data_IF_248949387186
#
_entry.id   IF_248949387186
#
_cell.length_a   1.000
_cell.length_b   1.000
_cell.length_c   1.000
_cell.angle_alpha   90.00
_cell.angle_beta   90.00
_cell.angle_gamma   90.00
#
_symmetry.space_group_name_H-M   'P 1'
#
loop_
_entity.id
_entity.type
_entity.pdbx_description
1 polymer ?
#
# COMPACT_ATOMS: atom_id res chain seq x y z
N UNK A 1 -0.37 7.16 27.35
CA UNK A 1 0.67 6.37 27.70
C UNK A 1 0.86 5.37 27.21
N UNK A 2 0.91 4.63 26.36
CA UNK A 2 1.78 3.38 25.61
C UNK A 2 2.66 3.01 26.34
N UNK A 3 2.92 1.91 27.10
CA UNK A 3 4.31 1.44 27.06
C UNK A 3 5.13 1.11 26.42
N UNK A 4 6.20 1.21 26.46
CA UNK A 4 7.60 0.97 25.47
C UNK A 4 7.95 -0.02 25.36
N UNK A 5 7.26 -1.09 26.64
CA UNK A 5 7.64 -2.59 25.95
C UNK A 5 5.90 -3.01 25.28
N UNK A 6 5.06 -2.49 25.08
CA UNK A 6 4.35 -2.94 23.94
C UNK A 6 4.21 -2.66 22.53
N UNK A 7 4.87 -1.93 22.01
CA UNK A 7 5.79 -1.49 21.31
C UNK A 7 7.09 -1.51 20.77
N UNK A 8 6.93 -2.99 19.80
CA UNK A 8 8.78 -3.26 19.64
C UNK A 8 9.00 -2.55 18.39
N UNK A 9 8.47 -1.86 17.50
CA UNK A 9 8.77 -1.57 16.26
C UNK A 9 8.43 0.16 16.25
N UNK A 10 10.10 0.33 15.43
CA UNK A 10 9.51 1.87 14.72
C UNK A 10 9.45 1.78 13.49
N UNK A 11 8.65 2.21 12.78
CA UNK A 11 7.60 1.59 12.10
C UNK A 11 8.05 3.29 10.92
N UNK A 12 8.96 3.16 10.02
CA UNK A 12 8.92 3.93 8.83
C UNK A 12 8.59 3.83 7.74
N UNK A 13 7.07 4.90 7.18
CA UNK A 13 6.32 5.30 6.06
C UNK A 13 6.64 6.40 5.23
N UNK A 14 7.08 5.60 3.97
CA UNK A 14 7.46 6.68 3.09
C UNK A 14 6.79 6.30 1.76
N UNK A 15 6.45 7.52 1.46
CA UNK A 15 5.94 7.57 -0.21
C UNK A 15 4.71 8.95 -0.45
N UNK A 16 4.61 8.93 -1.27
CA UNK A 16 3.80 9.92 -2.10
C UNK A 16 2.62 9.90 -2.86
N UNK A 17 1.39 10.27 -2.40
CA UNK A 17 0.22 9.91 -2.87
C UNK A 17 -0.71 11.03 -3.65
N UNK A 18 -0.49 11.14 -5.30
CA UNK A 18 -1.34 12.43 -5.95
C UNK A 18 -2.79 12.00 -6.21
N UNK A 19 -3.42 13.41 -5.61
CA UNK A 19 -5.21 12.75 -5.25
C UNK A 19 -5.40 13.58 -6.50
N UNK A 20 -6.90 13.42 -6.61
CA UNK A 20 -7.37 14.32 -7.51
C UNK A 20 -7.58 15.73 -6.85
N UNK A 21 -7.77 16.74 -8.17
CA UNK A 21 -8.23 18.09 -7.62
C UNK A 21 -9.13 18.87 -6.63
N UNK A 22 -9.89 17.61 -6.70
CA UNK A 22 -11.25 18.08 -5.65
C UNK A 22 -10.89 17.56 -4.44
N UNK A 23 -10.02 17.19 -4.11
CA UNK A 23 -9.74 16.72 -2.61
C UNK A 23 -9.22 17.77 -1.85
N UNK A 24 -10.09 17.42 -0.93
CA UNK A 24 -9.78 19.18 0.34
C UNK A 24 -8.83 17.97 1.43
N UNK A 25 -8.62 18.79 2.76
CA UNK A 25 -7.54 18.63 3.48
C UNK A 25 -8.85 17.77 4.79
N UNK A 26 -10.31 17.95 4.84
CA UNK A 26 -10.99 17.26 5.05
C UNK A 26 -10.92 15.65 4.81
N UNK A 27 -10.90 15.52 3.79
CA UNK A 27 -11.12 13.93 3.14
C UNK A 27 -9.69 13.64 2.68
N UNK A 28 -8.43 14.15 3.26
CA UNK A 28 -7.40 13.36 3.66
C UNK A 28 -7.61 13.21 5.59
N UNK A 29 -8.23 14.16 6.17
CA UNK A 29 -8.10 13.73 7.49
C UNK A 29 -8.96 12.38 7.61
N UNK A 30 -9.83 12.47 7.18
CA UNK A 30 -10.98 11.56 7.23
C UNK A 30 -9.77 10.18 6.96
N UNK A 31 -9.41 10.15 5.68
CA UNK A 31 -8.67 8.69 4.58
C UNK A 31 -7.76 8.71 5.76
N UNK A 32 -6.71 9.41 6.15
CA UNK A 32 -5.28 8.92 7.47
C UNK A 32 -6.19 8.79 8.98
N UNK A 33 -7.31 8.96 9.28
CA UNK A 33 -7.74 8.48 10.16
C UNK A 33 -7.19 7.41 10.99
N UNK A 34 -7.05 6.05 10.59
CA UNK A 34 -6.30 4.47 11.20
C UNK A 34 -5.10 5.32 11.59
N UNK A 35 -4.58 6.14 11.02
CA UNK A 35 -3.15 6.18 11.23
C UNK A 35 -2.43 7.10 12.48
N UNK A 36 -3.35 8.15 12.20
CA UNK A 36 -3.17 9.11 13.48
C UNK A 36 -4.58 8.58 14.57
N UNK A 37 -5.05 7.59 14.60
CA UNK A 37 -5.61 7.16 15.85
C UNK A 37 -4.64 6.20 16.08
N UNK A 38 -3.93 5.62 15.29
CA UNK A 38 -3.18 4.31 16.05
C UNK A 38 -1.99 4.98 16.91
N UNK A 39 -1.21 6.17 16.16
CA UNK A 39 -0.23 7.50 16.89
C UNK A 39 -1.28 7.87 18.40
N UNK A 40 -2.54 7.40 18.63
CA UNK A 40 -2.62 8.30 19.62
C UNK A 40 -3.15 9.15 19.55
N UNK A 41 -3.05 10.03 18.54
CA UNK A 41 -3.93 11.35 18.18
C UNK A 41 -5.35 11.44 18.23
N UNK A 42 -5.69 13.01 17.85
CA UNK A 42 -7.07 13.52 17.55
C UNK A 42 -7.36 13.64 16.56
N UNK A 43 -6.25 14.12 15.68
CA UNK A 43 -6.82 14.65 14.50
C UNK A 43 -5.58 14.40 13.67
N UNK A 44 -5.21 14.82 12.62
CA UNK A 44 -4.20 14.50 11.38
C UNK A 44 -3.40 15.88 11.89
N UNK A 45 -3.46 16.49 12.27
CA UNK A 45 -2.80 18.32 12.78
C UNK A 45 -1.95 17.88 13.80
N UNK A 46 -2.52 16.68 14.78
CA UNK A 46 -2.08 16.37 15.62
C UNK A 46 -1.28 15.11 16.19
N UNK A 47 -1.08 14.19 15.06
CA UNK A 47 -0.88 12.51 14.30
C UNK A 47 0.09 13.18 13.38
N UNK A 48 0.08 14.25 12.37
CA UNK A 48 0.51 14.50 11.53
C UNK A 48 2.58 14.23 11.91
N UNK A 49 3.42 14.41 12.78
CA UNK A 49 4.80 14.58 13.28
C UNK A 49 5.00 13.27 13.18
N UNK A 50 6.44 13.09 12.72
CA UNK A 50 7.23 12.22 12.97
C UNK A 50 7.64 11.49 14.50
N UNK A 51 8.08 10.80 14.76
CA UNK A 51 9.07 10.58 15.96
C UNK A 51 10.03 11.35 15.50
N UNK A 52 10.82 11.68 14.37
CA UNK A 52 11.83 12.65 14.48
C UNK A 52 11.56 13.76 13.65
N UNK A 53 12.29 14.88 14.89
CA UNK A 53 11.97 16.53 14.37
C UNK A 53 12.29 17.00 13.27
N UNK A 54 13.47 15.95 12.45
CA UNK A 54 14.06 16.20 11.09
C UNK A 54 12.88 15.65 10.05
N UNK A 55 12.17 14.88 10.12
CA UNK A 55 11.20 14.47 9.07
C UNK A 55 10.06 15.31 9.51
N UNK A 56 9.36 15.41 7.95
CA UNK A 56 8.36 16.39 8.21
C UNK A 56 7.32 15.68 8.38
N UNK A 57 7.28 14.56 8.46
CA UNK A 57 5.78 13.91 9.00
C UNK A 57 4.82 13.60 7.88
N UNK A 58 3.48 14.19 8.14
CA UNK A 58 2.47 13.87 6.92
C UNK A 58 2.18 15.28 6.53
N UNK A 59 2.08 15.58 5.32
CA UNK A 59 1.62 16.82 4.79
C UNK A 59 0.88 16.44 3.73
N UNK A 60 0.18 17.29 3.52
CA UNK A 60 -0.68 17.83 2.28
C UNK A 60 -0.61 19.02 1.64
N UNK A 61 -0.04 19.21 0.51
CA UNK A 61 0.08 19.83 -0.24
C UNK A 61 -1.20 20.69 -1.26
N UNK A 62 -1.85 20.86 -0.57
CA UNK A 62 -3.28 21.51 -1.70
C UNK A 62 -2.95 21.89 -2.40
N UNK A 63 -1.87 22.53 -3.11
CA UNK A 63 -1.75 23.52 -4.46
C UNK A 63 -1.08 22.71 -5.34
N UNK A 64 -0.60 21.56 -4.76
CA UNK A 64 -0.09 20.49 -5.46
C UNK A 64 -0.73 18.98 -6.04
N UNK A 65 -1.94 19.19 -5.12
CA UNK A 65 -2.44 18.00 -4.54
C UNK A 65 -1.77 16.51 -4.56
N UNK A 66 -0.64 16.93 -3.31
CA UNK A 66 0.05 15.80 -3.27
C UNK A 66 -0.15 15.84 -1.61
N UNK A 67 -0.45 14.21 -1.42
CA UNK A 67 -0.13 14.03 -0.32
C UNK A 67 1.37 13.08 0.34
N UNK A 68 2.47 13.84 1.23
CA UNK A 68 3.68 13.56 1.03
C UNK A 68 3.83 12.93 2.44
N UNK A 69 4.56 11.89 2.64
CA UNK A 69 4.21 10.73 3.88
C UNK A 69 6.07 10.13 4.19
N UNK A 70 6.60 11.17 4.53
CA UNK A 70 7.78 10.77 5.08
C UNK A 70 7.42 11.04 7.25
N UNK A 71 7.30 9.65 7.12
CA UNK A 71 6.61 9.47 8.89
C UNK A 71 7.05 7.93 9.75
N UNK A 72 7.68 8.76 10.51
CA UNK A 72 8.08 7.49 11.43
C UNK A 72 7.05 7.06 12.85
N UNK A 73 6.80 5.99 13.26
CA UNK A 73 6.01 6.04 14.31
C UNK A 73 6.46 4.54 15.18
N UNK A 74 6.30 4.49 16.42
CA UNK A 74 6.47 3.75 17.33
C UNK A 74 5.16 2.24 17.46
N UNK A 75 5.59 1.37 16.83
CA UNK A 75 4.23 0.09 16.82
C UNK A 75 4.43 -1.08 17.24
N UNK A 76 3.48 -1.95 16.31
CA UNK A 76 3.62 -3.07 16.63
C UNK A 76 2.91 -4.00 15.19
N UNK A 77 2.99 -5.37 15.57
CA UNK A 77 2.19 -6.28 13.93
C UNK A 77 1.24 -5.50 13.95
N UNK A 78 -0.04 -4.95 14.48
CA UNK A 78 -1.20 -4.52 14.54
C UNK A 78 -1.10 -3.46 13.06
N UNK A 79 0.16 -2.58 13.21
CA UNK A 79 -0.07 -1.42 12.17
C UNK A 79 -0.05 -2.05 10.46
N UNK A 80 0.71 -2.99 10.35
CA UNK A 80 0.03 -3.82 8.65
C UNK A 80 -1.59 -3.35 8.34
N UNK A 81 -2.54 -4.16 9.71
CA UNK A 81 -3.64 -3.72 9.27
C UNK A 81 -4.11 -2.50 8.92
N UNK A 82 -3.89 -1.60 10.00
CA UNK A 82 -3.76 0.06 9.74
C UNK A 82 -3.39 0.53 8.44
N UNK A 83 -2.00 0.18 7.87
CA UNK A 83 -1.48 0.72 6.56
C UNK A 83 -2.63 0.21 5.27
N UNK A 84 -3.19 -1.20 5.49
CA UNK A 84 -4.48 -1.81 4.32
C UNK A 84 -4.94 -1.02 4.41
N UNK A 85 -5.92 -0.47 5.76
CA UNK A 85 -7.07 0.36 5.76
C UNK A 85 -7.09 1.57 5.12
N UNK A 86 -5.85 1.96 5.65
CA UNK A 86 -5.56 3.49 4.63
C UNK A 86 -5.24 3.41 3.65
N UNK A 87 -4.78 2.08 2.59
CA UNK A 87 -4.13 2.31 1.22
C UNK A 87 -5.63 2.23 0.52
N UNK A 88 -6.81 1.46 1.32
CA UNK A 88 -8.60 1.44 1.05
C UNK A 88 -8.88 2.73 0.97
N UNK A 89 -8.76 3.35 1.47
CA UNK A 89 -9.05 4.73 2.15
C UNK A 89 -8.85 5.71 0.45
N UNK A 90 -7.37 5.76 0.25
CA UNK A 90 -6.53 6.38 -0.33
C UNK A 90 -6.58 5.99 -1.85
N UNK A 91 -7.31 5.04 -2.10
CA UNK A 91 -7.60 4.36 -3.27
C UNK A 91 -8.85 5.17 -4.17
N UNK A 92 -9.68 5.43 -3.47
CA UNK A 92 -10.61 6.51 -3.80
C UNK A 92 -10.10 8.12 -4.08
N UNK A 93 -9.20 8.55 -3.38
CA UNK A 93 -8.89 9.98 -3.44
C UNK A 93 -7.89 9.43 -4.28
N UNK A 94 -6.95 8.88 -4.56
CA UNK A 94 -6.16 8.89 -5.31
C UNK A 94 -6.39 9.17 -7.34
N UNK A 95 -5.37 10.17 -7.59
CA UNK A 95 -5.61 10.97 -9.39
C UNK A 95 -4.86 9.22 -10.42
N UNK A 96 -3.49 8.75 -9.71
CA UNK A 96 -2.64 8.01 -10.23
C UNK A 96 -2.46 6.87 -9.38
N UNK A 97 -1.77 5.74 -10.43
CA UNK A 97 -0.92 5.18 -9.02
C UNK A 97 0.37 5.85 -8.53
N UNK A 98 0.44 5.04 -7.25
CA UNK A 98 1.27 5.46 -6.32
C UNK A 98 2.09 4.39 -5.61
N UNK A 99 3.31 4.85 -5.37
CA UNK A 99 3.85 3.52 -3.96
C UNK A 99 3.80 4.06 -2.47
N UNK A 100 3.67 3.17 -2.01
CA UNK A 100 4.23 3.52 -0.32
C UNK A 100 5.06 2.62 0.00
N UNK A 101 6.01 2.95 0.87
CA UNK A 101 7.06 2.07 1.52
C UNK A 101 7.35 1.97 2.75
N UNK A 102 6.67 0.49 3.35
CA UNK A 102 7.21 0.65 4.86
C UNK A 102 8.00 -0.26 5.20
N UNK A 103 8.45 0.23 6.14
CA UNK A 103 9.93 -0.38 6.99
C UNK A 103 9.67 -0.81 8.29
N UNK A 104 9.75 -1.98 8.63
CA UNK A 104 9.54 -2.05 10.45
C UNK A 104 10.71 -2.49 11.01
N UNK A 105 11.48 -1.72 11.88
CA UNK A 105 12.64 -2.05 12.54
C UNK A 105 12.45 -2.33 14.19
N UNK A 106 13.08 -3.91 14.22
CA UNK A 106 13.37 -4.08 15.81
C UNK A 106 13.97 -3.56 16.85
N UNK A 107 13.42 -2.42 17.72
CA UNK A 107 13.63 -1.65 18.73
C UNK A 107 14.76 -2.31 19.60
N UNK A 108 14.29 -3.68 20.27
CA UNK A 108 15.09 -4.53 20.67
C UNK A 108 16.23 -4.56 20.09
N UNK A 109 16.28 -4.67 19.32
CA UNK A 109 17.99 -5.49 18.31
C UNK A 109 18.80 -4.41 18.29
N UNK A 110 18.29 -3.26 18.39
CA UNK A 110 19.36 -2.57 18.02
C UNK A 110 20.15 -1.76 19.26
N UNK A 111 19.45 -2.10 20.67
CA UNK A 111 19.44 -1.57 21.58
C UNK A 111 21.14 -2.54 22.23
N UNK A 112 20.99 -3.89 21.86
CA UNK A 112 21.75 -4.98 22.08
C UNK A 112 22.98 -5.45 21.25
N UNK A 113 23.11 -4.27 20.41
CA UNK A 113 24.29 -4.16 19.88
C UNK A 113 25.91 -3.09 20.36
N UNK A 114 25.33 -2.84 21.78
CA UNK A 114 26.11 -1.72 22.64
C UNK A 114 26.58 -1.92 23.90
N UNK A 115 26.34 -3.36 24.23
CA UNK A 115 26.87 -3.89 25.15
C UNK A 115 27.15 -5.51 25.56
N UNK A 116 28.20 -5.83 25.24
CA UNK A 116 28.59 -7.12 25.45
C UNK A 116 28.07 -8.22 26.43
N UNK A 117 27.57 -9.39 25.55
CA UNK A 117 27.79 -10.54 27.01
C UNK A 117 27.71 -11.67 26.10
N UNK A 118 28.85 -12.80 26.51
CA UNK A 118 28.99 -13.85 25.94
C UNK A 118 27.89 -15.06 25.76
N UNK A 119 26.58 -15.02 26.04
CA UNK A 119 25.50 -15.90 25.66
C UNK A 119 24.25 -15.61 24.13
N UNK A 120 25.35 -15.37 23.09
CA UNK A 120 24.89 -15.39 21.89
C UNK A 120 23.91 -16.66 21.77
N UNK A 121 22.98 -16.84 22.35
CA UNK A 121 22.11 -18.56 22.15
C UNK A 121 21.52 -17.63 20.80
N UNK A 122 21.86 -19.14 19.97
CA UNK A 122 21.99 -18.90 18.35
C UNK A 122 20.70 -17.92 17.67
N UNK A 123 21.17 -16.28 17.83
CA UNK A 123 20.03 -16.02 16.97
C UNK A 123 20.29 -16.00 15.89
N UNK A 124 19.21 -16.49 15.28
CA UNK A 124 19.11 -17.25 13.68
C UNK A 124 18.86 -16.32 13.10
N UNK A 125 19.35 -15.85 11.99
CA UNK A 125 19.45 -15.03 10.41
C UNK A 125 18.03 -14.86 10.18
N UNK A 126 16.73 -15.33 10.77
CA UNK A 126 15.76 -15.37 10.96
C UNK A 126 14.94 -14.08 12.33
N UNK A 127 15.98 -13.95 13.18
CA UNK A 127 16.04 -12.78 14.49
C UNK A 127 15.95 -11.77 14.48
N UNK A 128 16.85 -10.98 13.08
CA UNK A 128 16.97 -9.59 12.70
C UNK A 128 16.40 -9.80 11.08
N UNK A 129 14.93 -9.37 11.26
CA UNK A 129 13.85 -9.68 10.35
C UNK A 129 13.74 -7.62 10.24
N UNK A 130 14.06 -6.99 9.45
CA UNK A 130 13.41 -5.77 9.26
C UNK A 130 12.63 -6.67 7.81
N UNK A 131 11.24 -6.25 8.31
CA UNK A 131 10.02 -5.68 7.43
C UNK A 131 9.68 -5.15 6.47
N UNK A 132 9.90 -5.16 5.06
CA UNK A 132 10.29 -4.01 3.79
C UNK A 132 9.39 -4.64 3.24
N UNK A 133 8.03 -4.00 3.14
CA UNK A 133 7.28 -4.23 1.95
C UNK A 133 6.37 -2.87 1.21
N UNK A 134 6.29 -3.08 0.25
CA UNK A 134 5.66 -1.98 -0.75
C UNK A 134 4.21 -2.44 -0.89
N UNK A 135 2.98 -0.84 -0.51
CA UNK A 135 1.72 -0.98 -1.03
C UNK A 135 1.06 -0.15 -1.94
N UNK A 136 0.95 -0.62 -2.80
CA UNK A 136 0.47 0.30 -4.23
C UNK A 136 -0.71 0.46 -4.60
N UNK A 137 -1.33 1.86 -4.70
CA UNK A 137 -2.25 2.50 -4.08
C UNK A 137 -2.93 3.25 -5.57
N UNK A 138 -4.27 3.26 -5.86
CA UNK A 138 -4.17 4.11 -7.55
C UNK A 138 -5.97 3.59 -7.79
N UNK A 139 -6.70 4.67 -8.23
CA UNK A 139 -7.81 4.98 -8.52
C UNK A 139 -8.61 3.48 -9.27
N UNK A 140 -7.86 2.61 -9.93
CA UNK A 140 -7.95 1.64 -10.62
C UNK A 140 -7.44 0.24 -10.38
N UNK A 141 -7.34 -0.66 -10.63
CA UNK A 141 -6.49 -1.75 -10.89
C UNK A 141 -5.58 -1.53 -12.01
N UNK A 142 -5.84 -1.08 -13.32
CA UNK A 142 -4.95 -0.88 -14.26
C UNK A 142 -4.01 0.12 -13.66
N UNK A 143 -4.44 1.48 -12.64
CA UNK A 143 -3.65 2.87 -12.55
C UNK A 143 -2.47 1.73 -11.60
N UNK A 144 -2.77 0.76 -10.48
CA UNK A 144 -1.97 -0.05 -9.70
C UNK A 144 -0.59 -0.74 -10.58
N UNK A 145 -1.75 -1.59 -11.54
CA UNK A 145 -0.47 -2.71 -12.11
C UNK A 145 0.31 -1.71 -13.38
N UNK A 146 0.11 -0.39 -13.60
CA UNK A 146 1.16 0.60 -14.16
C UNK A 146 2.02 0.68 -13.09
N UNK A 147 2.05 1.20 -11.74
CA UNK A 147 2.94 1.85 -11.43
C UNK A 147 3.48 0.71 -10.58
N UNK A 148 3.13 -0.87 -10.55
CA UNK A 148 4.19 -1.76 -10.62
C UNK A 148 4.95 -2.40 -11.78
N UNK A 149 4.69 -2.10 -12.68
CA UNK A 149 5.09 -2.08 -13.94
C UNK A 149 6.55 -0.89 -14.11
N UNK A 150 5.98 0.32 -14.17
CA UNK A 150 7.02 0.91 -13.97
C UNK A 150 8.01 0.93 -12.79
N UNK A 151 7.51 0.43 -12.21
CA UNK A 151 8.98 0.38 -10.80
C UNK A 151 9.50 -0.91 -10.91
N UNK A 152 9.02 -1.96 -11.21
CA UNK A 152 9.99 -2.98 -11.93
C UNK A 152 11.18 -2.83 -13.02
N UNK A 153 10.49 -2.22 -13.72
CA UNK A 153 11.18 -1.50 -15.10
C UNK A 153 12.15 -0.51 -14.64
N UNK A 154 12.47 0.35 -13.91
CA UNK A 154 13.15 1.45 -13.54
C UNK A 154 14.29 0.48 -12.69
N UNK A 155 13.83 -0.29 -11.53
CA UNK A 155 14.79 -1.17 -11.14
C UNK A 155 15.72 -2.30 -11.94
N UNK A 156 14.95 -3.21 -13.07
CA UNK A 156 15.99 -3.64 -13.29
C UNK A 156 16.65 -3.30 -14.30
N UNK A 157 15.84 -1.60 -14.79
CA UNK A 157 17.09 -1.24 -15.90
C UNK A 157 18.03 -0.66 -14.93
N UNK A 158 18.07 0.00 -13.52
CA UNK A 158 18.97 0.51 -12.93
C UNK A 158 20.03 -0.09 -12.45
N UNK A 159 19.49 -1.67 -11.80
CA UNK A 159 21.03 -2.87 -11.71
C UNK A 159 21.50 -3.29 -13.10
N UNK A 160 20.62 -2.95 -14.40
CA UNK A 160 21.64 -3.54 -15.48
C UNK A 160 22.17 -2.74 -16.34
N UNK A 161 21.92 -1.17 -16.02
CA UNK A 161 23.20 0.03 -16.53
C UNK A 161 24.00 -0.23 -15.94
N UNK A 162 24.18 -1.13 -15.06
CA UNK A 162 26.27 -1.40 -14.51
C UNK A 162 26.69 -1.80 -15.53
N UNK A 163 25.92 -3.05 -16.47
CA UNK A 163 27.09 -3.64 -17.26
C UNK A 163 26.48 -3.42 -18.59
N UNK A 164 25.53 -2.87 -19.36
CA UNK A 164 25.07 -2.89 -20.69
C UNK A 164 23.79 -1.45 -20.98
N UNK A 165 24.75 -0.96 -22.28
CA UNK A 165 24.00 0.42 -22.52
C UNK A 165 22.61 0.07 -22.47
N UNK A 166 21.60 1.12 -22.06
CA UNK A 166 20.39 1.55 -22.00
C UNK A 166 19.68 0.97 -23.31
N UNK A 167 20.79 1.20 -24.63
CA UNK A 167 20.02 0.53 -26.22
C UNK A 167 20.04 -0.84 -25.78
N UNK A 168 20.45 -1.40 -25.40
CA UNK A 168 20.84 -2.82 -25.48
C UNK A 168 19.36 -3.37 -24.40
N UNK A 169 19.01 -2.80 -23.28
CA UNK A 169 17.87 -2.92 -22.68
C UNK A 169 16.67 -2.99 -22.85
N UNK A 170 16.40 -2.28 -24.15
CA UNK A 170 14.85 -2.46 -24.78
C UNK A 170 14.69 -3.56 -25.23
N UNK A 171 15.05 -5.03 -25.29
CA UNK A 171 14.02 -6.26 -24.92
C UNK A 171 14.06 -6.79 -23.59
N UNK A 172 14.82 -6.10 -22.86
CA UNK A 172 14.24 -6.57 -21.27
C UNK A 172 12.92 -5.84 -21.01
N UNK A 173 13.09 -4.65 -21.15
CA UNK A 173 11.99 -3.88 -20.63
C UNK A 173 10.24 -4.14 -21.52
N UNK A 174 10.86 -4.95 -23.02
CA UNK A 174 9.48 -5.27 -23.40
C UNK A 174 8.85 -6.93 -23.23
N UNK A 175 9.98 -7.74 -22.29
CA UNK A 175 9.63 -8.73 -22.23
C UNK A 175 8.63 -8.32 -20.79
N UNK A 176 9.38 -7.44 -19.82
CA UNK A 176 8.21 -6.73 -18.46
C UNK A 176 7.01 -6.78 -19.45
N UNK A 177 6.84 -5.78 -20.32
CA UNK A 177 5.62 -5.01 -20.52
C UNK A 177 4.74 -6.30 -20.85
N UNK A 178 5.26 -7.18 -21.41
CA UNK A 178 4.78 -8.31 -22.14
C UNK A 178 3.74 -8.97 -20.90
N UNK A 179 4.69 -9.74 -19.46
CA UNK A 179 4.46 -10.44 -18.62
C UNK A 179 2.94 -9.46 -17.96
N UNK A 180 3.25 -8.04 -17.62
CA UNK A 180 2.51 -7.00 -17.07
C UNK A 180 0.98 -7.20 -17.60
N UNK A 181 1.22 -7.00 -19.92
CA UNK A 181 -0.06 -7.20 -20.66
C UNK A 181 -0.89 -8.55 -20.23
N UNK A 182 -0.09 -9.62 -20.30
CA UNK A 182 -0.65 -11.48 -19.86
C UNK A 182 -1.33 -11.06 -18.49
N UNK A 183 -0.55 -10.35 -17.52
CA UNK A 183 -1.00 -10.26 -16.39
C UNK A 183 -2.82 -9.19 -16.04
N UNK A 184 -2.29 -8.30 -16.86
CA UNK A 184 -3.90 -7.66 -16.60
C UNK A 184 -4.60 -8.25 -17.72
N UNK A 185 -4.51 -9.12 -18.55
CA UNK A 185 -5.49 -9.39 -19.19
C UNK A 185 -6.79 -10.57 -18.55
N UNK A 186 -5.52 -11.11 -18.20
CA UNK A 186 -5.84 -12.43 -16.91
C UNK A 186 -6.80 -11.93 -15.98
N UNK A 187 -6.37 -10.69 -15.19
CA UNK A 187 -7.50 -9.71 -14.38
C UNK A 187 -8.38 -9.52 -14.65
N UNK A 188 -8.79 -8.89 -15.96
CA UNK A 188 -9.84 -8.08 -16.71
C UNK A 188 -11.24 -9.55 -17.06
N UNK A 189 -10.31 -10.41 -17.60
CA UNK A 189 -11.06 -11.33 -17.93
C UNK A 189 -11.71 -12.12 -16.61
N UNK A 190 -10.74 -12.60 -16.07
CA UNK A 190 -11.46 -13.01 -14.37
C UNK A 190 -12.65 -11.81 -13.91
N UNK A 191 -12.38 -10.73 -13.65
CA UNK A 191 -13.71 -9.48 -13.56
C UNK A 191 -14.64 -9.81 -14.47
N UNK A 192 -15.04 -10.02 -15.71
CA UNK A 192 -15.90 -10.19 -16.96
C UNK A 192 -16.51 -11.33 -16.13
N UNK A 193 -15.55 -12.29 -15.85
CA UNK A 193 -16.29 -13.95 -15.59
C UNK A 193 -17.21 -13.85 -14.24
N UNK A 194 -17.25 -12.89 -13.34
CA UNK A 194 -17.43 -12.92 -12.23
C UNK A 194 -18.86 -12.28 -12.44
N UNK A 195 -18.89 -10.78 -13.53
CA UNK A 195 -20.31 -10.40 -13.61
C UNK A 195 -21.49 -11.35 -13.90
N UNK A 196 -22.56 -11.18 -12.42
CA UNK A 196 -23.55 -12.27 -12.97
C UNK A 196 -24.13 -11.58 -14.53
N UNK A 197 -25.30 -12.72 -15.29
CA UNK A 197 -25.51 -12.12 -16.64
C UNK A 197 -26.25 -11.13 -16.27
N UNK A 198 -26.02 -9.74 -17.08
CA UNK A 198 -27.41 -8.72 -17.07
C UNK A 198 -28.76 -9.32 -17.95
N UNK A 199 -29.55 -9.11 -16.70
CA UNK A 199 -30.35 -9.88 -17.01
C UNK A 199 -31.57 -8.79 -18.13
N UNK A 200 -31.67 -9.65 -19.39
CA UNK A 200 -31.82 -8.81 -20.67
C UNK A 200 -33.40 -8.85 -20.38
N UNK A 201 -33.91 -7.67 -20.07
CA UNK A 201 -35.51 -7.16 -19.78
C UNK A 201 -36.28 -7.21 -21.25
N UNK A 202 -36.12 -8.75 -21.60
CA UNK A 202 -37.19 -9.21 -22.32
C UNK A 202 -38.88 -9.38 -21.62
N UNK A 203 -39.85 -9.10 -22.81
CA UNK A 203 -40.60 -8.93 -22.40
C UNK A 203 -41.56 -10.55 -22.89
N UNK A 204 -42.25 -11.04 -22.00
CA UNK A 204 -43.33 -12.08 -22.25
C UNK A 204 -43.64 -13.17 -20.82
N UNK A 205 -44.49 -12.99 -20.37
CA UNK A 205 -45.75 -14.05 -21.44
C UNK A 205 -46.10 -15.04 -21.21
N UNK A 206 -47.08 -15.48 -20.42
CA UNK A 206 -47.77 -17.06 -19.69
C UNK A 206 -47.08 -17.25 -18.53
N UNK A 207 -48.01 -18.11 -17.56
CA UNK A 207 -49.25 -18.47 -17.29
C UNK A 207 -48.84 -19.85 -17.13
N UNK A 208 -48.75 -20.38 -15.90
CA UNK A 208 -48.80 -21.66 -15.54
C UNK A 208 -49.45 -22.21 -14.04
N UNK A 209 -50.81 -22.47 -14.17
CA UNK A 209 -51.42 -22.95 -12.62
C UNK A 209 -50.62 -24.02 -12.15
N UNK A 210 -50.64 -23.64 -10.65
CA UNK A 210 -50.39 -25.07 -9.69
C UNK A 210 -51.67 -26.01 -9.40
N UNK A 211 -51.47 -27.25 -9.70
CA UNK A 211 -52.66 -27.85 -8.96
C UNK A 211 -51.63 -28.24 -7.51
N UNK A 212 -53.26 -28.09 -6.22
CA UNK A 212 -53.15 -28.66 -5.63
C UNK A 212 -52.64 -29.98 -5.52
N UNK A 213 -52.46 -30.76 -5.16
CA UNK A 213 -52.75 -32.22 -3.75
C UNK A 213 -52.35 -32.23 -2.83
N UNK A 214 -53.32 -32.63 -2.13
CA UNK A 214 -53.69 -33.30 -0.54
C UNK A 214 -52.92 -34.70 -0.77
N UNK A 215 -52.13 -35.40 0.34
CA UNK A 215 -51.99 -36.32 1.34
C UNK A 215 -50.84 -36.36 2.82
#
# INVERSE_FOLDING_TARGET
MTNHNEAPFEIHVHGQVFVRPEVGFSDIEEALKPLWRYAGARSLTAGSGSAYDEEPGIEFVAREHVLQICWTVSGDEDFRQVIDEVCMNLNELANRGCVLEVTFYDRAFDDMDEDEDDDAEELSEEDSRDDFFLLFIGPTPSAIMQIQRDLLVQDVISLMERHFDASELTGVVKEVDRLFTDRFDALVNSLELGRPPRGESGSGGHGGRRPRHLH
#
